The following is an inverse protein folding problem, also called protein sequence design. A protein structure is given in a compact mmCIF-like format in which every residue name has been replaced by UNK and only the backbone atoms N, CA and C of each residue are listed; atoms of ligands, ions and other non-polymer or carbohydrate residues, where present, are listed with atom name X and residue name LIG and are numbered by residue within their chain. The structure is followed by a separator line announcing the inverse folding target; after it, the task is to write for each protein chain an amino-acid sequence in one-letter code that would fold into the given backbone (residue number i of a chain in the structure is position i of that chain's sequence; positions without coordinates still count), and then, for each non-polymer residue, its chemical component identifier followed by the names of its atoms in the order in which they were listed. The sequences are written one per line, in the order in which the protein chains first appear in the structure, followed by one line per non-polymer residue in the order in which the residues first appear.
data_IF_837712287147
#
_entry.id   IF_837712287147
#
_cell.length_a   1.000
_cell.length_b   1.000
_cell.length_c   1.000
_cell.angle_alpha   90.00
_cell.angle_beta   90.00
_cell.angle_gamma   90.00
#
_symmetry.space_group_name_H-M   'P 1'
#
loop_
_entity.id
_entity.type
_entity.pdbx_description
1 polymer ?
#
# COMPACT_ATOMS: atom_id res chain seq x y z
N UNK A 1 45.80 -15.19 -18.59
CA UNK A 1 45.31 -14.70 -17.50
C UNK A 1 44.04 -14.80 -18.35
N UNK A 2 43.18 -15.47 -18.03
CA UNK A 2 41.89 -16.13 -18.47
C UNK A 2 41.00 -15.08 -17.28
N UNK A 3 40.14 -14.26 -18.09
CA UNK A 3 38.82 -13.00 -17.28
C UNK A 3 38.07 -13.88 -17.24
N UNK A 4 37.59 -14.22 -15.56
CA UNK A 4 36.78 -15.14 -15.02
C UNK A 4 35.57 -14.03 -15.45
N UNK A 5 34.77 -14.44 -16.11
CA UNK A 5 33.52 -13.82 -16.25
C UNK A 5 32.29 -13.67 -15.39
N UNK A 6 31.92 -13.46 -14.47
CA UNK A 6 31.09 -13.63 -13.11
C UNK A 6 30.03 -14.26 -13.83
N UNK A 7 29.12 -15.21 -13.22
CA UNK A 7 27.60 -15.93 -13.72
C UNK A 7 26.78 -15.36 -12.93
N UNK A 8 26.22 -13.99 -13.35
CA UNK A 8 25.31 -13.26 -12.66
C UNK A 8 24.63 -12.40 -13.02
N UNK A 9 26.03 -11.48 -13.69
CA UNK A 9 25.19 -9.81 -14.22
C UNK A 9 24.34 -10.23 -15.70
N UNK A 10 23.43 -9.88 -15.29
CA UNK A 10 22.37 -10.23 -16.55
C UNK A 10 22.77 -8.97 -17.40
N UNK A 11 22.73 -9.14 -19.18
CA UNK A 11 23.14 -8.25 -19.76
C UNK A 11 22.56 -6.84 -19.83
N UNK A 12 22.70 -6.31 -19.72
CA UNK A 12 22.32 -4.99 -19.87
C UNK A 12 20.70 -4.70 -20.92
N UNK A 13 20.04 -4.24 -19.81
CA UNK A 13 18.80 -4.38 -20.84
C UNK A 13 18.94 -3.75 -22.03
N UNK A 14 18.28 -4.70 -23.46
CA UNK A 14 18.31 -3.56 -24.78
C UNK A 14 17.59 -2.75 -24.59
N UNK A 15 17.14 -1.79 -25.62
CA UNK A 15 16.26 -0.96 -25.62
C UNK A 15 15.24 -1.59 -26.09
N UNK A 16 14.81 -2.46 -26.75
CA UNK A 16 13.58 -3.71 -26.64
C UNK A 16 12.99 -3.80 -25.51
N UNK A 17 14.16 -4.52 -24.34
CA UNK A 17 13.52 -4.79 -23.19
C UNK A 17 12.68 -3.91 -22.13
N UNK A 18 13.81 -2.88 -22.40
CA UNK A 18 13.34 -1.53 -21.88
C UNK A 18 11.47 -0.77 -22.53
N UNK A 19 11.66 -1.10 -23.66
CA UNK A 19 10.33 -0.57 -24.28
C UNK A 19 9.35 -1.83 -23.84
N UNK A 20 9.54 -2.74 -23.96
CA UNK A 20 8.58 -4.11 -23.43
C UNK A 20 7.96 -3.64 -22.01
N UNK A 21 8.85 -3.43 -20.96
CA UNK A 21 8.29 -3.12 -19.79
C UNK A 21 7.72 -2.00 -19.63
N UNK A 22 7.66 -0.70 -20.38
CA UNK A 22 6.95 0.78 -20.62
C UNK A 22 5.76 0.17 -21.17
N UNK A 23 5.91 -0.41 -22.60
CA UNK A 23 4.60 -1.33 -23.14
C UNK A 23 3.64 -1.77 -22.25
N UNK A 24 3.79 -2.61 -21.29
CA UNK A 24 3.40 -3.80 -20.47
C UNK A 24 2.39 -2.20 -18.84
N UNK A 25 3.40 -1.34 -18.97
CA UNK A 25 2.89 -0.49 -17.67
C UNK A 25 2.33 0.77 -17.98
N UNK A 26 2.14 0.93 -19.90
CA UNK A 26 0.73 1.48 -20.39
C UNK A 26 -0.40 0.98 -20.48
N UNK A 27 -0.48 -0.31 -20.78
CA UNK A 27 -1.44 -1.43 -20.71
C UNK A 27 -1.90 -1.50 -19.70
N UNK A 28 -1.47 -1.76 -18.69
CA UNK A 28 -2.03 -1.65 -17.58
C UNK A 28 -2.50 -0.41 -16.75
N UNK A 29 -1.96 0.28 -16.89
CA UNK A 29 -2.42 1.67 -16.41
C UNK A 29 -4.12 2.43 -17.32
N UNK A 30 -3.47 1.70 -18.73
CA UNK A 30 -4.69 2.42 -20.08
C UNK A 30 -5.43 1.53 -20.67
N UNK A 31 -5.13 0.37 -20.30
CA UNK A 31 -5.74 -0.82 -21.41
C UNK A 31 -7.09 -1.29 -20.66
N UNK A 32 -7.71 -0.60 -20.20
CA UNK A 32 -9.20 -1.11 -19.39
C UNK A 32 -10.16 -0.21 -19.73
N UNK A 33 -10.83 -0.54 -20.28
CA UNK A 33 -12.59 -0.03 -20.95
C UNK A 33 -13.11 -0.60 -20.81
N UNK A 34 -13.34 -0.94 -19.53
CA UNK A 34 -14.58 -1.51 -18.83
C UNK A 34 -15.47 -0.88 -18.51
N UNK A 35 -15.27 0.27 -18.23
CA UNK A 35 -15.84 1.85 -17.82
C UNK A 35 -16.12 1.99 -19.22
N UNK A 36 -17.90 2.37 -19.20
CA UNK A 36 -18.36 2.60 -20.56
C UNK A 36 -18.47 3.86 -20.75
N UNK A 37 -17.08 4.92 -20.47
CA UNK A 37 -17.06 6.27 -20.77
C UNK A 37 -16.02 6.29 -21.88
N UNK A 38 -16.39 7.31 -22.35
CA UNK A 38 -16.15 7.87 -24.08
C UNK A 38 -14.63 8.33 -23.78
N UNK A 39 -14.36 9.00 -22.36
CA UNK A 39 -12.92 9.40 -21.81
C UNK A 39 -11.95 7.74 -21.38
N UNK A 40 -12.57 6.82 -20.86
CA UNK A 40 -12.11 5.78 -20.89
C UNK A 40 -11.66 5.09 -22.34
N UNK A 41 -12.10 5.04 -22.96
CA UNK A 41 -11.87 4.36 -24.20
C UNK A 41 -10.95 5.06 -25.49
N UNK A 42 -11.08 6.72 -25.09
CA UNK A 42 -9.94 7.67 -25.85
C UNK A 42 -8.22 7.22 -24.91
N UNK A 43 -8.01 6.95 -23.70
CA UNK A 43 -7.62 6.63 -23.23
C UNK A 43 -6.58 5.54 -23.59
N UNK A 44 -7.56 4.42 -23.30
CA UNK A 44 -6.95 3.39 -23.64
C UNK A 44 -6.78 3.19 -25.28
N UNK A 45 -7.13 3.67 -26.00
CA UNK A 45 -6.85 3.94 -27.39
C UNK A 45 -5.48 5.03 -27.83
N UNK A 46 -5.45 5.25 -26.85
CA UNK A 46 -4.09 6.63 -26.85
C UNK A 46 -2.92 6.03 -25.87
N UNK A 47 -3.02 5.20 -24.90
CA UNK A 47 -1.90 4.01 -24.25
C UNK A 47 -1.66 2.83 -25.02
N UNK A 48 -2.39 2.75 -25.48
CA UNK A 48 -1.99 1.28 -27.07
C UNK A 48 -1.00 1.83 -27.99
N UNK A 49 -1.70 2.74 -28.62
CA UNK A 49 -1.29 3.88 -29.79
C UNK A 49 0.62 4.03 -29.54
N UNK A 50 0.68 4.81 -28.00
CA UNK A 50 1.80 5.32 -27.77
C UNK A 50 2.51 4.28 -27.19
N UNK A 51 2.16 2.93 -26.92
CA UNK A 51 2.76 1.43 -26.54
C UNK A 51 3.34 0.85 -27.77
N UNK A 52 2.66 0.69 -28.66
CA UNK A 52 2.94 0.19 -30.04
C UNK A 52 4.08 1.12 -30.64
N UNK A 53 3.90 2.36 -30.94
CA UNK A 53 5.31 3.62 -31.36
C UNK A 53 6.57 3.05 -30.58
N UNK A 54 6.49 2.70 -29.20
CA UNK A 54 7.65 2.80 -28.50
C UNK A 54 8.48 1.42 -28.92
N UNK A 55 7.40 0.47 -29.15
CA UNK A 55 7.89 -1.38 -29.56
C UNK A 55 8.69 -1.17 -30.95
N UNK A 56 7.65 -0.30 -31.71
CA UNK A 56 8.39 -0.34 -33.20
C UNK A 56 9.67 0.99 -33.60
N UNK A 57 9.65 1.61 -32.49
CA UNK A 57 10.83 2.46 -32.53
C UNK A 57 11.84 1.59 -31.86
N UNK A 58 12.01 0.83 -31.12
CA UNK A 58 12.54 0.05 -30.29
C UNK A 58 13.41 -0.99 -31.15
N UNK A 59 12.50 -1.25 -32.17
CA UNK A 59 13.03 -2.54 -33.59
C UNK A 59 13.17 -1.83 -34.90
N UNK A 60 13.14 -0.66 -34.39
CA UNK A 60 13.51 0.57 -35.68
C UNK A 60 12.78 -0.08 -36.82
N UNK A 61 11.41 0.07 -36.83
CA UNK A 61 10.59 0.02 -37.63
C UNK A 61 8.94 0.87 -37.56
N UNK A 62 9.70 1.49 -36.65
CA UNK A 62 8.62 2.55 -36.92
C UNK A 62 8.31 3.37 -38.51
N UNK A 63 6.78 3.00 -38.70
CA UNK A 63 6.50 3.75 -39.95
C UNK A 63 7.05 5.11 -39.76
N UNK A 64 7.41 5.87 -41.32
CA UNK A 64 7.06 7.30 -41.65
C UNK A 64 6.17 8.19 -41.14
N UNK A 65 6.33 9.23 -40.39
CA UNK A 65 4.76 9.58 -39.84
C UNK A 65 4.26 10.47 -41.17
N UNK A 66 2.95 9.62 -41.52
CA UNK A 66 2.34 10.32 -42.94
C UNK A 66 1.76 11.52 -43.13
N UNK A 67 1.86 12.68 -44.02
CA UNK A 67 2.17 14.03 -43.70
C UNK A 67 0.51 14.08 -42.84
N UNK A 68 0.53 15.12 -42.17
CA UNK A 68 -0.92 15.28 -41.67
C UNK A 68 -1.77 16.34 -42.90
N UNK A 69 -3.07 16.09 -43.38
CA UNK A 69 -3.93 16.96 -43.80
C UNK A 69 -3.51 18.37 -43.01
N UNK A 70 -3.63 19.45 -44.23
CA UNK A 70 -3.64 20.91 -43.91
C UNK A 70 -4.79 21.30 -42.88
N UNK A 71 -5.95 20.72 -42.74
CA UNK A 71 -6.85 20.99 -42.04
C UNK A 71 -7.07 20.30 -41.04
N UNK A 72 -6.40 19.21 -40.70
CA UNK A 72 -5.85 18.79 -39.40
C UNK A 72 -4.54 19.43 -38.65
N UNK A 73 -3.74 19.49 -39.46
CA UNK A 73 -2.63 20.35 -39.04
C UNK A 73 -3.25 21.90 -38.55
N UNK A 74 -4.34 22.54 -39.13
CA UNK A 74 -4.73 24.04 -38.71
C UNK A 74 -5.54 23.78 -37.54
N UNK A 75 -6.38 22.44 -37.22
CA UNK A 75 -7.00 21.98 -36.52
C UNK A 75 -6.05 21.82 -35.25
N UNK A 76 -4.78 21.46 -35.18
CA UNK A 76 -4.13 21.18 -34.47
C UNK A 76 -3.27 22.45 -33.82
N UNK A 77 -3.34 23.52 -34.82
CA UNK A 77 -3.11 24.20 -33.93
C UNK A 77 -3.68 25.53 -33.16
N UNK A 78 -5.37 25.17 -33.97
CA UNK A 78 -6.39 25.92 -33.37
C UNK A 78 -6.41 25.56 -31.67
N UNK A 79 -6.55 23.70 -31.42
CA UNK A 79 -6.45 23.11 -29.97
C UNK A 79 -4.97 23.82 -29.53
N UNK A 80 -4.08 23.83 -29.80
CA UNK A 80 -2.68 24.38 -29.12
C UNK A 80 -2.85 25.96 -28.60
N UNK A 81 -3.65 26.80 -29.15
CA UNK A 81 -3.58 27.87 -29.09
C UNK A 81 -4.77 28.26 -28.13
N UNK A 82 -5.74 27.63 -28.23
CA UNK A 82 -7.06 27.05 -27.34
C UNK A 82 -6.55 26.75 -25.94
N UNK A 83 -5.47 25.58 -26.02
CA UNK A 83 -5.23 24.77 -25.10
C UNK A 83 -4.34 25.66 -24.19
N UNK A 84 -3.32 26.94 -25.29
CA UNK A 84 -2.22 27.62 -24.23
C UNK A 84 -2.87 29.01 -23.85
N UNK A 85 -3.90 29.81 -24.37
CA UNK A 85 -4.69 31.07 -24.07
C UNK A 85 -5.67 30.50 -22.45
N UNK A 86 -6.07 28.93 -22.31
CA UNK A 86 -7.06 28.49 -21.45
C UNK A 86 -6.21 28.20 -20.06
N UNK A 87 -4.42 28.52 -19.84
CA UNK A 87 -3.44 27.76 -19.46
C UNK A 87 -4.31 28.60 -17.58
N UNK A 88 -4.68 29.83 -17.24
CA UNK A 88 -5.09 30.28 -16.07
C UNK A 88 -6.29 29.86 -15.43
N UNK A 89 -7.05 29.76 -16.48
CA UNK A 89 -8.88 28.44 -16.27
C UNK A 89 -8.01 27.26 -15.53
N UNK A 90 -7.17 26.54 -15.95
CA UNK A 90 -6.71 25.38 -15.47
C UNK A 90 -6.09 25.86 -14.38
N UNK A 91 -5.32 26.65 -14.04
CA UNK A 91 -4.58 26.33 -12.65
C UNK A 91 -5.42 26.95 -12.06
N UNK A 92 -6.69 27.44 -12.05
CA UNK A 92 -8.00 27.99 -11.09
C UNK A 92 -8.59 26.57 -10.95
N UNK A 93 -8.86 25.86 -11.73
CA UNK A 93 -9.45 24.50 -11.64
C UNK A 93 -9.15 23.79 -10.31
N UNK A 94 -7.67 23.93 -10.91
CA UNK A 94 -6.68 23.05 -10.25
C UNK A 94 -6.23 23.60 -8.74
N UNK A 95 -6.67 24.77 -8.47
CA UNK A 95 -6.50 25.17 -7.18
C UNK A 95 -7.80 24.73 -6.43
N UNK A 96 -9.01 24.39 -6.88
CA UNK A 96 -9.81 23.61 -6.27
C UNK A 96 -9.79 22.07 -6.12
N UNK A 97 -8.80 21.76 -6.95
CA UNK A 97 -8.43 20.71 -6.57
C UNK A 97 -7.18 19.54 -5.59
N UNK A 98 -6.30 21.18 -5.30
CA UNK A 98 -5.46 21.15 -4.85
C UNK A 98 -5.98 21.05 -3.18
N UNK A 99 -7.37 20.77 -2.69
CA UNK A 99 -7.52 20.50 -1.22
C UNK A 99 -7.83 18.98 -1.52
N UNK A 100 -8.26 18.72 -2.36
CA UNK A 100 -8.48 17.23 -2.54
C UNK A 100 -7.36 16.44 -2.82
N UNK A 101 -6.23 16.90 -3.21
CA UNK A 101 -4.62 16.47 -3.07
C UNK A 101 -4.01 16.36 -1.62
N UNK A 102 -4.19 17.43 -1.41
CA UNK A 102 -3.83 17.38 0.03
C UNK A 102 -4.52 16.76 1.19
N UNK A 103 -6.02 16.46 1.03
CA UNK A 103 -7.18 15.94 2.09
C UNK A 103 -6.45 14.00 1.36
N UNK A 104 -6.38 13.73 -0.08
CA UNK A 104 -5.98 12.58 -0.34
C UNK A 104 -4.37 12.00 0.08
N UNK A 105 -3.14 13.32 0.16
CA UNK A 105 -1.75 13.01 0.79
C UNK A 105 -2.13 12.62 2.12
N UNK A 106 -2.60 13.55 3.11
CA UNK A 106 -3.08 13.10 4.32
C UNK A 106 -3.79 10.97 4.57
N UNK A 107 -4.62 11.36 3.64
CA UNK A 107 -5.45 9.73 3.92
C UNK A 107 -4.32 8.66 3.40
N UNK A 108 -2.75 9.25 2.16
CA UNK A 108 -2.04 8.09 1.42
C UNK A 108 -1.35 8.09 2.55
N UNK A 109 -0.90 9.27 3.62
CA UNK A 109 -0.13 8.98 4.53
C UNK A 109 -0.28 8.03 5.83
N UNK A 110 -1.32 8.50 5.96
CA UNK A 110 -2.40 7.65 6.53
C UNK A 110 -2.38 5.79 6.55
N UNK A 111 -2.64 5.72 5.21
CA UNK A 111 -2.37 4.33 4.65
C UNK A 111 -0.96 3.93 4.91
N UNK A 112 -0.14 4.61 4.98
CA UNK A 112 1.37 3.79 4.66
C UNK A 112 1.47 3.61 5.97
N UNK A 113 1.29 4.36 6.91
CA UNK A 113 1.41 3.78 8.08
C UNK A 113 0.82 2.52 8.61
N UNK A 114 -0.40 1.91 7.82
CA UNK A 114 -0.72 0.71 7.40
C UNK A 114 0.01 0.14 7.04
N UNK A 115 1.22 0.20 5.85
CA UNK A 115 2.22 -1.05 5.11
C UNK A 115 3.21 -1.13 6.14
N UNK A 116 3.89 -0.51 7.68
CA UNK A 116 4.49 -0.81 8.43
C UNK A 116 3.88 -1.52 9.14
N UNK A 117 5.00 -2.76 9.38
CA UNK A 117 4.70 -3.74 10.32
C UNK A 117 3.68 -3.41 11.88
N UNK A 118 3.58 -3.34 12.37
CA UNK A 118 2.85 -2.64 14.34
C UNK A 118 4.24 -3.20 14.93
N UNK A 119 4.56 -1.96 15.31
CA UNK A 119 5.70 -2.33 16.90
C UNK A 119 5.40 -3.10 17.53
N UNK A 120 3.62 -3.37 18.17
CA UNK A 120 3.29 -4.33 19.09
C UNK A 120 3.26 -5.83 18.67
N UNK A 121 3.07 -5.86 17.42
CA UNK A 121 2.88 -7.39 16.43
C UNK A 121 4.05 -8.40 16.32
N UNK A 122 4.27 -9.49 17.08
CA UNK A 122 4.97 -10.38 17.15
C UNK A 122 5.61 -10.85 15.33
N UNK A 123 7.14 -11.06 15.37
CA UNK A 123 7.96 -11.19 14.33
C UNK A 123 6.92 -12.09 13.18
N UNK A 124 6.50 -13.62 13.72
CA UNK A 124 5.81 -14.35 13.14
C UNK A 124 4.27 -14.31 13.13
N UNK A 125 3.39 -13.08 13.49
CA UNK A 125 1.97 -13.14 13.66
C UNK A 125 1.29 -12.37 12.07
N UNK A 126 0.87 -13.48 11.63
CA UNK A 126 0.46 -12.79 9.94
C UNK A 126 -1.04 -11.85 10.28
N UNK A 127 -1.68 -11.82 11.21
CA UNK A 127 -2.60 -11.25 11.23
C UNK A 127 -2.20 -9.54 11.01
N UNK A 128 -3.29 -8.38 9.93
CA UNK A 128 -3.10 -7.37 9.53
C UNK A 128 -3.71 -6.41 10.76
N UNK A 129 -3.05 -5.37 10.60
CA UNK A 129 -3.69 -4.35 11.56
C UNK A 129 -5.22 -3.49 11.95
N UNK A 130 -5.67 -3.97 12.66
CA UNK A 130 -7.11 -3.35 12.93
C UNK A 130 -7.22 -1.39 12.82
N UNK A 131 -6.22 -0.97 12.62
CA UNK A 131 -6.34 0.35 12.83
C UNK A 131 -4.87 1.19 13.68
N UNK A 132 -4.57 2.29 13.53
CA UNK A 132 -3.79 2.45 14.05
C UNK A 132 -3.17 2.91 15.32
N UNK A 133 -1.87 2.80 15.97
CA UNK A 133 -1.70 2.88 17.24
C UNK A 133 -2.43 3.41 18.55
N UNK A 134 -3.63 2.39 19.15
CA UNK A 134 -3.76 3.37 20.25
C UNK A 134 -3.64 3.11 21.88
N UNK A 135 -2.51 2.00 22.04
CA UNK A 135 -1.79 1.48 23.05
C UNK A 135 -0.20 1.37 23.15
N UNK A 136 0.10 1.51 24.77
CA UNK A 136 1.06 0.98 24.64
C UNK A 136 1.01 -0.10 25.86
N UNK A 137 1.97 -1.19 25.14
CA UNK A 137 1.84 -2.41 26.21
C UNK A 137 3.04 -2.40 26.56
N UNK A 138 3.03 -3.04 28.08
CA UNK A 138 4.67 -3.21 28.90
C UNK A 138 4.79 -4.21 29.62
N UNK A 139 5.78 -4.90 29.65
CA UNK A 139 6.46 -6.38 30.21
C UNK A 139 6.72 -5.38 32.05
N UNK A 140 6.94 -7.04 32.83
CA UNK A 140 7.27 -6.73 33.90
C UNK A 140 8.31 -5.93 34.47
N UNK A 141 9.11 -5.25 33.15
CA UNK A 141 10.23 -4.72 33.54
C UNK A 141 10.42 -3.11 32.95
N UNK A 142 9.03 -2.83 32.21
CA UNK A 142 8.56 -1.83 31.53
C UNK A 142 9.03 -1.44 30.33
N UNK A 143 9.82 -2.50 29.56
CA UNK A 143 10.13 -2.30 28.03
C UNK A 143 8.50 -2.52 27.29
N UNK A 144 8.17 -1.74 26.21
CA UNK A 144 7.27 -2.20 25.93
C UNK A 144 7.20 -1.24 24.62
N UNK A 145 6.16 -1.49 24.05
CA UNK A 145 5.43 -1.52 21.93
C UNK A 145 4.45 -0.67 22.40
N UNK A 146 4.62 0.43 21.37
CA UNK A 146 2.94 0.77 20.81
C UNK A 146 2.30 0.18 19.51
N UNK A 147 1.07 0.14 20.07
CA UNK A 147 0.32 -0.87 18.94
C UNK A 147 -1.33 -0.64 19.01
N UNK A 148 -1.89 -1.42 17.74
CA UNK A 148 -3.49 -0.94 17.24
C UNK A 148 -3.62 -2.12 18.83
N UNK A 149 -5.03 -1.62 18.66
CA UNK A 149 -6.13 -2.52 19.62
C UNK A 149 -6.06 -4.07 19.51
N UNK A 150 -6.28 -4.76 18.34
CA UNK A 150 -5.68 -6.03 18.16
C UNK A 150 -4.56 -6.87 18.34
N UNK A 151 -3.48 -6.12 17.96
CA UNK A 151 -1.82 -7.03 18.13
C UNK A 151 -1.90 -6.18 19.62
N UNK A 152 -1.82 -5.20 20.27
CA UNK A 152 -2.15 -4.56 21.73
C UNK A 152 -2.53 -5.67 22.76
N UNK A 153 -3.77 -6.91 22.57
CA UNK A 153 -4.39 -7.19 22.92
C UNK A 153 -3.47 -8.67 22.95
N UNK A 154 -3.31 -8.51 21.63
CA UNK A 154 -2.19 -10.36 21.35
C UNK A 154 -0.66 -10.42 22.14
N UNK A 155 -0.67 -9.48 21.83
CA UNK A 155 1.02 -8.93 22.62
C UNK A 155 0.59 -8.94 24.33
N UNK A 156 0.26 -8.09 24.93
CA UNK A 156 -0.47 -8.51 26.25
C UNK A 156 -0.65 -10.15 26.69
N UNK A 157 -1.95 -10.77 25.73
CA UNK A 157 -1.88 -12.06 26.13
C UNK A 157 -1.12 -13.29 26.30
N UNK A 158 0.46 -12.70 25.55
CA UNK A 158 1.93 -13.14 25.31
C UNK A 158 2.72 -12.73 26.23
N UNK A 159 2.34 -11.98 27.49
CA UNK A 159 3.17 -11.13 28.69
C UNK A 159 3.06 -12.02 29.78
N UNK A 160 4.06 -12.18 30.62
CA UNK A 160 3.85 -12.38 31.81
C UNK A 160 3.72 -11.13 33.04
N UNK A 161 2.81 -10.90 33.68
CA UNK A 161 2.83 -9.56 34.52
C UNK A 161 2.63 -8.19 33.61
N UNK A 162 2.43 -8.27 32.33
CA UNK A 162 2.09 -7.35 31.17
C UNK A 162 0.76 -6.44 31.77
N UNK A 163 1.17 -4.98 31.46
CA UNK A 163 0.54 -4.01 31.68
C UNK A 163 -0.28 -3.41 30.11
N UNK A 164 -1.44 -2.76 30.24
CA UNK A 164 -1.83 -1.78 29.12
C UNK A 164 -2.41 -0.28 29.12
N UNK A 165 -1.66 0.43 28.49
CA UNK A 165 -2.12 1.73 28.35
C UNK A 165 -2.64 2.91 27.35
N UNK A 166 -3.74 3.11 27.53
CA UNK A 166 -4.04 4.24 26.23
C UNK A 166 -2.96 5.16 25.85
N UNK A 167 -3.19 5.41 24.57
CA UNK A 167 -2.47 6.39 23.85
C UNK A 167 -3.21 7.69 24.37
N UNK A 168 -2.23 9.29 24.74
CA UNK A 168 -3.10 10.23 24.67
C UNK A 168 -4.40 10.49 23.63
N UNK A 169 -4.21 10.66 22.52
CA UNK A 169 -5.47 10.84 21.12
C UNK A 169 -6.11 9.30 21.22
N UNK A 170 -6.32 8.19 22.20
CA UNK A 170 -6.68 7.06 21.79
C UNK A 170 -8.54 6.95 22.81
N UNK A 171 -9.53 6.59 21.93
CA UNK A 171 -10.34 6.81 22.39
C UNK A 171 -10.79 6.22 23.95
N UNK A 172 -11.57 6.67 24.60
CA UNK A 172 -11.98 6.76 26.22
C UNK A 172 -12.22 5.14 26.20
N UNK A 173 -11.58 4.63 27.11
CA UNK A 173 -11.90 2.98 27.52
C UNK A 173 -10.79 1.94 26.85
N UNK A 174 -9.95 2.21 25.40
CA UNK A 174 -9.49 1.59 24.92
C UNK A 174 -8.59 0.47 25.35
N UNK A 175 -7.66 1.15 26.40
CA UNK A 175 -7.12 0.22 27.53
C UNK A 175 -7.83 -0.85 27.94
N UNK A 176 -9.24 -0.42 28.68
CA UNK A 176 -10.27 -1.56 29.17
C UNK A 176 -10.24 -2.41 28.25
N UNK A 177 -10.64 -2.25 26.89
CA UNK A 177 -11.20 -3.26 25.88
C UNK A 177 -9.85 -3.87 25.72
N UNK A 178 -8.80 -3.25 24.89
CA UNK A 178 -7.71 -4.41 24.82
C UNK A 178 -7.21 -5.38 25.92
N UNK A 179 -7.21 -5.10 27.29
CA UNK A 179 -7.13 -5.88 28.26
C UNK A 179 -8.00 -6.88 28.58
N UNK A 180 -9.30 -6.49 28.42
CA UNK A 180 -10.77 -7.62 28.43
C UNK A 180 -10.33 -8.71 27.07
N UNK A 181 -10.04 -8.44 25.94
CA UNK A 181 -9.79 -8.95 25.00
C UNK A 181 -8.72 -9.83 24.72
N UNK A 182 -7.75 -9.24 25.62
CA UNK A 182 -6.71 -10.30 25.89
C UNK A 182 -6.66 -11.20 27.12
N UNK A 183 -7.57 -11.37 27.82
CA UNK A 183 -8.21 -12.51 28.23
C UNK A 183 -8.49 -13.77 28.03
N UNK A 184 -9.12 -13.38 26.41
CA UNK A 184 -9.69 -14.71 25.57
C UNK A 184 -8.60 -14.90 24.49
N UNK A 185 -7.16 -14.16 24.53
CA UNK A 185 -6.83 -14.73 24.15
C UNK A 185 -5.56 -15.95 24.24
N UNK A 186 -5.31 -16.69 23.95
CA UNK A 186 -4.36 -17.50 23.97
C UNK A 186 -2.66 -17.04 23.98
N UNK A 187 -1.98 -17.19 25.34
CA UNK A 187 -0.53 -16.67 24.65
C UNK A 187 0.10 -17.75 23.53
N UNK A 188 0.68 -16.48 22.72
CA UNK A 188 1.85 -16.45 21.47
C UNK A 188 0.46 -17.25 20.39
N UNK A 189 -0.40 -16.51 19.95
CA UNK A 189 -1.72 -16.99 18.65
C UNK A 189 -1.07 -17.04 17.76
N UNK A 190 -0.15 -16.56 17.34
CA UNK A 190 0.56 -17.17 15.81
C UNK A 190 1.17 -18.27 15.81
N UNK A 191 1.25 -18.81 17.08
CA UNK A 191 1.74 -20.09 17.08
C UNK A 191 0.70 -21.34 16.68
N UNK A 192 0.66 -22.24 15.87
CA UNK A 192 -0.13 -23.63 15.58
C UNK A 192 0.43 -24.45 16.48
N UNK A 193 -1.18 -25.52 17.05
CA UNK A 193 -0.38 -26.63 17.38
C UNK A 193 -1.68 -26.90 18.48
N UNK A 194 -1.65 -28.21 19.21
CA UNK A 194 -2.21 -28.28 20.31
C UNK A 194 -1.63 -27.21 21.85
N UNK A 195 -2.52 -27.00 22.50
CA UNK A 195 -2.47 -25.82 23.79
C UNK A 195 -3.11 -27.17 24.78
N UNK A 196 -2.16 -27.82 25.36
CA UNK A 196 -3.07 -28.58 26.58
C UNK A 196 -2.32 -28.38 28.03
N UNK A 197 -1.22 -27.81 27.71
CA UNK A 197 -0.72 -27.23 29.30
C UNK A 197 -1.46 -26.20 29.76
N UNK A 198 -1.31 -25.85 30.99
CA UNK A 198 -2.39 -24.23 31.83
C UNK A 198 -1.53 -22.92 30.97
N UNK A 199 -0.28 -23.12 30.75
CA UNK A 199 0.39 -21.93 30.34
C UNK A 199 0.20 -21.52 29.00
N UNK A 200 0.10 -22.34 28.25
CA UNK A 200 -1.04 -22.30 26.85
C UNK A 200 -2.18 -22.26 26.42
N UNK A 201 -3.06 -21.50 27.83
CA UNK A 201 -4.55 -21.45 27.68
C UNK A 201 -4.99 -20.16 28.03
N UNK A 202 -6.03 -20.05 27.39
CA UNK A 202 -6.25 -18.17 27.79
C UNK A 202 -6.40 -17.95 29.25
N UNK A 203 -6.01 -16.62 29.73
CA UNK A 203 -6.60 -16.22 31.17
C UNK A 203 -7.92 -16.44 31.85
N UNK A 204 -8.84 -16.27 30.55
CA UNK A 204 -10.41 -16.89 30.76
C UNK A 204 -10.38 -18.50 31.08
N UNK A 205 -9.75 -19.06 30.31
CA UNK A 205 -9.69 -20.40 30.28
C UNK A 205 -9.26 -21.52 31.04
N UNK A 206 -8.24 -21.01 31.90
CA UNK A 206 -7.53 -21.22 32.76
C UNK A 206 -8.10 -21.07 34.53
N UNK A 207 -9.65 -19.59 34.22
CA UNK A 207 -10.29 -19.14 35.47
C UNK A 207 -11.69 -19.90 34.92
N UNK A 208 -12.10 -20.76 34.37
CA UNK A 208 -13.34 -21.55 33.65
C UNK A 208 -12.90 -23.02 34.46
N UNK A 209 -11.54 -23.64 34.57
CA UNK A 209 -10.97 -24.83 34.67
C UNK A 209 -11.27 -24.83 36.26
N UNK A 210 -11.22 -23.54 36.95
CA UNK A 210 -10.89 -23.20 39.07
C UNK A 210 -9.44 -23.24 39.18
N UNK A 211 -8.50 -23.00 38.05
CA UNK A 211 -6.81 -23.30 38.34
C UNK A 211 -6.26 -21.87 38.39
N UNK A 212 -6.75 -20.59 38.86
CA UNK A 212 -6.17 -19.38 38.87
C UNK A 212 -6.83 -18.80 40.42
N UNK A 213 -6.37 -19.63 41.61
CA UNK A 213 -6.60 -18.74 42.70
C UNK A 213 -4.89 -18.84 43.49
#
# INVERSE_FOLDING_TARGET
MEKTTTPGALPPATDLASAIRVGQKMLALYGDSSGFDVFAFAQAHGGLAEALRILLRALDVEPDPKPIPPAVADLHRLCRDDYTSNADRRAQHHRDDAHLIEDATEAVAATMVLTVRCPAAHGDDPTPCDGPPVVTVLDAQNAGADGCAHHGARLLASLDGGRVYALPDAPAGTAIRVFKAAQDIRPFPWIDGPRTRPSQLSRAETRGRGEGQ
#
